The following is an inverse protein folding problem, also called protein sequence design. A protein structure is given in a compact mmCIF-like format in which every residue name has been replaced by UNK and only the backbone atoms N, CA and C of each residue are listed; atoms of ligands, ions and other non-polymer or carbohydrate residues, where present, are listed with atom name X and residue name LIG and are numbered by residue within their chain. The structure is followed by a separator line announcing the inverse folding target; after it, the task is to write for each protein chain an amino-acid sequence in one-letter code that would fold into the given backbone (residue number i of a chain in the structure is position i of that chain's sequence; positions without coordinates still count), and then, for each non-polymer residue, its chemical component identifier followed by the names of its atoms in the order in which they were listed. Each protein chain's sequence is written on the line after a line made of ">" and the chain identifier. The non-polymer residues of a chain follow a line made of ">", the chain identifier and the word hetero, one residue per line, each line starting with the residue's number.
data_IF_212676283859
#
_entry.id   IF_212676283859
#
_cell.length_a   1.000
_cell.length_b   1.000
_cell.length_c   1.000
_cell.angle_alpha   90.00
_cell.angle_beta   90.00
_cell.angle_gamma   90.00
#
_symmetry.space_group_name_H-M   'P 1'
#
loop_
_entity.id
_entity.type
_entity.pdbx_description
1 polymer ?
#
# COMPACT_ATOMS: atom_id res chain seq x y z
N UNK A 1 35.61 -29.57 -12.39
CA UNK A 1 34.82 -29.15 -11.65
C UNK A 1 34.23 -28.16 -13.02
N UNK A 2 32.64 -28.08 -13.06
CA UNK A 2 32.22 -27.46 -13.90
C UNK A 2 31.81 -25.52 -13.78
N UNK A 3 32.68 -24.98 -14.37
CA UNK A 3 31.61 -23.56 -13.94
C UNK A 3 30.79 -23.15 -14.94
N UNK A 4 29.54 -23.43 -14.02
CA UNK A 4 27.95 -23.46 -14.11
C UNK A 4 27.48 -21.95 -13.85
N UNK A 5 28.19 -21.20 -14.26
CA UNK A 5 28.30 -19.69 -14.22
C UNK A 5 27.24 -19.30 -15.19
N UNK A 6 25.75 -18.83 -14.93
CA UNK A 6 24.48 -18.92 -15.87
C UNK A 6 25.12 -17.67 -15.84
N UNK A 7 25.26 -17.19 -17.25
CA UNK A 7 26.21 -15.46 -18.00
C UNK A 7 24.73 -14.35 -17.22
N UNK A 8 25.49 -13.77 -16.40
CA UNK A 8 24.70 -12.13 -16.35
C UNK A 8 24.73 -11.61 -17.97
N UNK A 9 23.68 -11.71 -18.76
CA UNK A 9 23.44 -11.25 -19.66
C UNK A 9 21.80 -9.87 -19.57
N UNK A 10 21.45 -10.46 -18.71
CA UNK A 10 19.89 -9.37 -18.64
C UNK A 10 20.49 -8.64 -18.21
N UNK A 11 21.00 -8.49 -16.90
CA UNK A 11 21.21 -6.99 -16.21
C UNK A 11 22.40 -5.91 -17.07
N UNK A 12 22.20 -5.36 -18.01
CA UNK A 12 22.91 -4.42 -18.89
C UNK A 12 22.54 -3.14 -17.97
N UNK A 13 23.13 -1.79 -17.54
CA UNK A 13 22.62 -1.07 -16.85
C UNK A 13 21.92 -0.23 -17.24
N UNK A 14 21.61 -0.37 -18.56
CA UNK A 14 20.15 0.39 -19.31
C UNK A 14 19.06 -0.57 -18.52
N UNK A 15 19.10 -1.77 -18.84
CA UNK A 15 17.82 -2.38 -18.02
C UNK A 15 17.42 -2.36 -16.66
N UNK A 16 18.72 -2.03 -15.74
CA UNK A 16 18.23 -1.54 -14.61
C UNK A 16 17.55 -0.10 -14.74
N UNK A 17 18.55 0.71 -15.01
CA UNK A 17 17.71 1.95 -15.46
C UNK A 17 16.29 2.36 -15.81
N UNK A 18 16.37 1.60 -16.73
CA UNK A 18 14.73 1.21 -17.47
C UNK A 18 13.66 1.32 -16.27
N UNK A 19 13.65 0.16 -15.69
CA UNK A 19 12.94 -0.35 -14.45
C UNK A 19 12.80 0.33 -13.35
N UNK A 20 14.26 0.87 -13.20
CA UNK A 20 14.14 1.86 -12.18
C UNK A 20 13.38 3.22 -12.14
N UNK A 21 13.62 3.85 -13.20
CA UNK A 21 12.91 5.16 -14.24
C UNK A 21 11.06 4.96 -14.14
N UNK A 22 11.05 3.76 -14.43
CA UNK A 22 9.57 3.57 -14.53
C UNK A 22 8.62 3.15 -12.95
N UNK A 23 9.84 3.16 -12.38
CA UNK A 23 9.02 2.74 -10.55
C UNK A 23 9.08 4.36 -10.19
N UNK A 24 9.60 4.65 -10.41
CA UNK A 24 9.98 6.50 -10.43
C UNK A 24 9.10 7.36 -10.55
N UNK A 25 8.92 7.14 -12.23
CA UNK A 25 7.56 7.62 -12.70
C UNK A 25 6.12 7.31 -12.20
N UNK A 26 6.20 6.22 -11.97
CA UNK A 26 4.72 5.16 -11.42
C UNK A 26 5.31 4.27 -10.28
N UNK A 27 5.28 4.70 -8.90
CA UNK A 27 5.33 3.83 -7.85
C UNK A 27 4.27 3.05 -7.51
N UNK A 28 3.25 3.33 -8.34
CA UNK A 28 2.30 2.13 -8.44
C UNK A 28 2.28 1.39 -9.46
N UNK A 29 3.06 0.90 -10.16
CA UNK A 29 3.27 0.01 -11.12
C UNK A 29 3.10 -1.25 -10.76
N UNK A 30 2.87 -2.33 -11.45
CA UNK A 30 3.08 -3.90 -11.30
C UNK A 30 4.14 -4.07 -12.13
N UNK A 31 5.02 -4.65 -10.71
CA UNK A 31 6.36 -5.22 -11.22
C UNK A 31 5.50 -6.32 -12.90
N UNK A 32 5.14 -6.38 -12.93
CA UNK A 32 4.56 -7.31 -14.20
C UNK A 32 4.07 -6.28 -15.50
N UNK A 33 3.88 -5.44 -15.29
CA UNK A 33 4.23 -3.87 -16.36
C UNK A 33 5.15 -3.70 -16.54
N UNK A 34 5.85 -3.76 -15.56
CA UNK A 34 7.22 -3.09 -15.88
C UNK A 34 8.21 -4.06 -16.54
N UNK A 35 8.21 -5.55 -16.30
CA UNK A 35 8.59 -6.75 -17.03
C UNK A 35 8.33 -6.63 -18.80
N UNK A 36 6.46 -6.02 -18.87
CA UNK A 36 6.10 -6.26 -20.49
C UNK A 36 6.96 -4.85 -21.21
N UNK A 37 6.78 -3.68 -20.12
CA UNK A 37 7.20 -2.04 -20.88
C UNK A 37 9.23 -2.45 -21.19
N UNK A 38 9.62 -3.29 -20.23
CA UNK A 38 11.10 -3.32 -20.32
C UNK A 38 11.44 -4.65 -21.27
N UNK A 39 10.63 -5.32 -21.47
CA UNK A 39 10.75 -6.86 -21.93
C UNK A 39 11.59 -7.76 -21.49
N UNK A 40 11.86 -7.97 -19.81
CA UNK A 40 12.31 -8.73 -19.00
C UNK A 40 11.82 -9.87 -18.74
N UNK A 41 12.27 -11.10 -17.75
CA UNK A 41 11.54 -11.73 -17.03
C UNK A 41 11.23 -10.75 -15.60
N UNK A 42 9.69 -11.13 -15.48
CA UNK A 42 9.37 -10.65 -14.00
C UNK A 42 10.60 -10.55 -12.86
N UNK A 43 11.30 -11.75 -12.74
CA UNK A 43 12.02 -12.28 -11.49
C UNK A 43 13.42 -11.80 -11.86
N UNK A 44 13.91 -10.34 -12.91
CA UNK A 44 14.45 -9.67 -12.76
C UNK A 44 14.43 -8.80 -12.43
N UNK A 45 13.22 -7.90 -12.99
CA UNK A 45 12.70 -6.93 -12.09
C UNK A 45 12.36 -6.91 -10.66
N UNK A 46 11.98 -8.01 -9.84
CA UNK A 46 12.05 -8.11 -8.65
C UNK A 46 13.50 -8.14 -7.65
N UNK A 47 14.50 -8.56 -8.62
CA UNK A 47 15.95 -8.73 -8.05
C UNK A 47 16.33 -6.81 -8.05
N UNK A 48 16.25 -6.90 -9.79
CA UNK A 48 16.47 -5.02 -9.44
C UNK A 48 15.95 -4.68 -8.15
N UNK A 49 14.73 -4.05 -8.25
CA UNK A 49 14.14 -3.51 -6.67
C UNK A 49 14.67 -3.53 -5.84
N UNK A 50 14.69 -5.54 -5.20
CA UNK A 50 15.21 -5.28 -4.25
C UNK A 50 16.64 -5.01 -3.84
N UNK A 51 17.69 -5.38 -4.96
CA UNK A 51 18.96 -5.09 -5.25
C UNK A 51 19.38 -3.28 -4.54
N UNK A 52 18.44 -2.45 -4.97
CA UNK A 52 17.84 -0.76 -4.99
C UNK A 52 17.33 -0.82 -3.92
N UNK A 53 16.57 -1.69 -2.87
CA UNK A 53 16.30 -1.38 -1.64
C UNK A 53 14.83 -0.97 -1.52
N UNK A 54 14.36 -0.95 -3.30
CA UNK A 54 12.74 -0.87 -3.30
C UNK A 54 11.72 -1.52 -3.14
N UNK A 55 10.60 -1.32 -2.05
CA UNK A 55 9.55 -2.07 -1.48
C UNK A 55 8.13 -2.13 -1.76
N UNK A 56 7.37 -3.09 -2.21
CA UNK A 56 6.48 -2.74 -2.52
C UNK A 56 5.45 -2.25 -0.77
N UNK A 57 4.76 -1.33 -0.83
CA UNK A 57 3.92 -0.78 0.27
C UNK A 57 2.29 -1.17 -0.03
N UNK A 58 1.70 -1.90 0.95
CA UNK A 58 0.02 -1.54 0.51
C UNK A 58 -0.48 -0.13 0.86
N UNK A 59 -1.14 0.37 0.06
CA UNK A 59 -1.87 1.51 0.06
C UNK A 59 -3.16 1.28 1.04
N UNK A 60 -2.81 2.04 2.18
CA UNK A 60 -4.11 2.01 3.16
C UNK A 60 -4.81 2.99 2.94
N UNK A 61 -6.08 3.10 2.98
CA UNK A 61 -7.12 4.26 2.54
C UNK A 61 -7.49 4.43 3.98
N UNK A 62 -7.03 5.87 4.58
CA UNK A 62 -7.21 6.08 5.93
C UNK A 62 -8.51 7.43 5.78
N UNK A 63 -9.15 7.46 7.17
CA UNK A 63 -9.86 8.30 6.93
C UNK A 63 -8.81 10.18 6.34
N UNK A 64 -9.32 11.29 5.90
CA UNK A 64 -8.75 12.05 5.66
C UNK A 64 -9.13 13.05 6.64
N UNK A 65 -8.38 13.20 7.72
CA UNK A 65 -8.71 14.07 9.16
C UNK A 65 -8.55 15.39 8.60
N UNK A 66 -9.21 16.29 9.15
CA UNK A 66 -8.91 17.97 8.54
C UNK A 66 -8.85 18.56 10.14
N UNK A 67 -8.60 19.49 10.24
CA UNK A 67 -8.25 20.31 11.67
C UNK A 67 -9.36 20.73 12.78
N UNK A 68 -10.67 20.79 11.51
CA UNK A 68 -11.38 20.55 12.87
C UNK A 68 -11.83 19.82 13.49
N UNK A 69 -11.60 18.42 12.78
CA UNK A 69 -11.91 16.90 13.26
C UNK A 69 -11.48 16.73 14.59
N UNK A 70 -9.92 16.98 14.69
CA UNK A 70 -9.28 16.42 15.86
C UNK A 70 -9.83 17.19 17.35
N UNK A 71 -10.15 18.58 17.64
CA UNK A 71 -11.09 18.49 18.76
C UNK A 71 -11.98 17.77 19.34
N UNK A 72 -13.27 17.83 18.17
CA UNK A 72 -14.56 16.97 18.74
C UNK A 72 -13.92 15.37 18.67
N UNK A 73 -13.36 14.72 18.48
CA UNK A 73 -12.57 13.43 18.40
C UNK A 73 -12.36 12.94 19.69
N UNK A 74 -11.13 13.90 20.25
CA UNK A 74 -10.65 13.58 21.00
C UNK A 74 -11.71 14.14 22.66
N UNK A 75 -12.25 15.01 22.39
CA UNK A 75 -13.81 15.29 23.71
C UNK A 75 -14.71 14.00 23.29
N UNK A 76 -14.97 13.57 22.55
CA UNK A 76 -15.62 12.63 22.95
C UNK A 76 -15.23 11.28 22.95
N UNK A 77 -13.54 11.09 22.78
CA UNK A 77 -12.99 9.99 23.21
C UNK A 77 -13.01 9.95 24.83
N UNK A 78 -12.78 11.20 25.53
CA UNK A 78 -12.36 11.43 26.59
C UNK A 78 -13.81 11.44 27.32
N UNK A 79 -15.09 11.92 26.80
CA UNK A 79 -16.34 11.79 27.18
C UNK A 79 -16.92 10.13 27.80
N UNK A 80 -16.25 9.70 26.61
CA UNK A 80 -16.99 7.78 26.32
C UNK A 80 -15.94 7.68 27.22
N UNK A 81 -14.65 7.74 27.68
CA UNK A 81 -14.04 7.22 29.04
C UNK A 81 -14.80 7.35 30.48
N UNK A 82 -14.76 8.91 30.35
CA UNK A 82 -15.65 8.96 31.64
C UNK A 82 -17.05 8.54 31.47
N UNK A 83 -17.81 8.27 30.83
CA UNK A 83 -18.86 6.90 30.66
C UNK A 83 -18.53 5.59 31.53
N UNK A 84 -17.51 5.36 30.32
CA UNK A 84 -17.21 3.83 30.65
C UNK A 84 -16.59 3.75 32.26
N UNK A 85 -15.90 4.74 32.97
CA UNK A 85 -15.70 5.01 34.39
C UNK A 85 -16.94 4.77 35.53
N UNK A 86 -18.12 5.67 34.76
CA UNK A 86 -19.23 5.45 35.98
C UNK A 86 -19.75 4.71 35.81
N UNK A 87 -19.98 3.70 34.37
CA UNK A 87 -20.59 2.25 34.09
C UNK A 87 -19.53 1.46 33.35
N UNK A 88 -19.27 0.45 33.85
CA UNK A 88 -18.45 -0.27 32.95
C UNK A 88 -18.83 -1.02 32.04
N UNK A 89 -20.20 -1.46 32.37
CA UNK A 89 -20.87 -2.13 31.08
C UNK A 89 -21.49 -0.67 30.43
N UNK A 90 -21.29 0.40 30.31
CA UNK A 90 -21.72 1.49 29.01
C UNK A 90 -21.48 0.90 27.92
N UNK A 91 -20.55 0.62 27.27
CA UNK A 91 -20.23 0.10 25.72
C UNK A 91 -21.71 -1.10 25.18
N UNK A 92 -21.83 -1.81 26.19
CA UNK A 92 -22.78 -2.82 26.10
C UNK A 92 -24.27 -2.06 25.54
N UNK A 93 -24.55 -0.93 26.14
CA UNK A 93 -25.89 -0.63 25.77
C UNK A 93 -25.88 0.34 24.77
N UNK A 94 -24.55 0.66 23.84
CA UNK A 94 -24.48 1.73 22.65
C UNK A 94 -24.35 0.90 21.33
N UNK A 95 -25.21 0.99 20.51
CA UNK A 95 -25.46 0.47 19.69
C UNK A 95 -24.98 1.80 18.27
N UNK A 96 -23.86 1.66 17.56
CA UNK A 96 -23.72 2.32 16.81
C UNK A 96 -24.31 1.82 15.26
N UNK A 97 -25.10 2.99 14.71
CA UNK A 97 -25.44 2.17 13.21
C UNK A 97 -24.64 3.44 12.08
N UNK A 98 -24.37 3.25 10.85
CA UNK A 98 -23.91 3.61 10.08
C UNK A 98 -24.55 2.99 8.88
N UNK A 99 -24.69 4.12 7.82
CA UNK A 99 -25.68 4.05 6.19
C UNK A 99 -24.16 3.82 5.67
N UNK A 100 -24.81 2.32 4.90
CA UNK A 100 -23.66 2.22 3.86
C UNK A 100 -24.34 2.38 2.30
N UNK A 101 -23.77 3.37 1.52
CA UNK A 101 -24.07 3.28 0.10
C UNK A 101 -23.42 2.31 -1.16
N UNK A 102 -24.18 1.39 -1.21
CA UNK A 102 -23.62 0.84 -2.96
C UNK A 102 -23.91 1.39 -3.96
N UNK A 103 -22.97 1.65 -4.52
CA UNK A 103 -22.87 1.85 -6.15
C UNK A 103 -22.03 1.05 -7.06
N UNK A 104 -22.87 1.13 -8.60
CA UNK A 104 -22.61 0.34 -9.33
C UNK A 104 -20.83 -0.11 -9.96
N UNK A 105 -20.42 1.15 -9.46
CA UNK A 105 -19.39 1.46 -10.05
C UNK A 105 -18.12 1.06 -9.23
N UNK A 106 -18.36 0.88 -7.97
CA UNK A 106 -17.49 1.28 -6.75
C UNK A 106 -16.19 0.12 -6.27
N UNK A 107 -16.37 -0.98 -6.93
CA UNK A 107 -15.65 -1.98 -6.09
C UNK A 107 -14.27 -1.95 -6.31
N UNK A 108 -13.69 -0.75 -6.10
CA UNK A 108 -11.71 -0.84 -6.55
C UNK A 108 -11.20 -1.42 -5.38
N UNK A 109 -10.85 -2.64 -5.40
CA UNK A 109 -10.05 -3.92 -4.62
C UNK A 109 -9.05 -3.02 -4.32
N UNK A 110 -8.87 -2.45 -3.46
CA UNK A 110 -6.85 -1.80 -2.35
C UNK A 110 -6.29 -3.06 -2.23
N UNK A 111 -6.66 -4.31 -1.73
CA UNK A 111 -5.91 -5.02 -1.53
C UNK A 111 -4.77 -5.56 -2.90
N UNK A 112 -4.81 -5.11 -3.82
CA UNK A 112 -3.65 -5.23 -4.96
C UNK A 112 -3.06 -3.86 -5.35
N UNK A 113 -3.39 -2.83 -4.45
CA UNK A 113 -2.42 -1.77 -4.71
C UNK A 113 -1.12 -1.66 -3.75
N UNK A 114 -0.04 -1.62 -4.18
CA UNK A 114 0.84 -1.34 -3.92
C UNK A 114 1.65 -0.38 -4.33
N UNK A 115 2.56 0.88 -3.32
CA UNK A 115 3.69 1.59 -3.92
C UNK A 115 4.97 0.99 -3.53
N UNK A 116 5.94 1.65 -4.53
CA UNK A 116 7.15 1.42 -3.96
C UNK A 116 8.28 2.26 -4.19
N UNK A 117 8.48 2.77 -2.32
CA UNK A 117 9.37 3.26 -1.91
C UNK A 117 10.81 2.69 -1.33
#
# INVERSE_FOLDING_TARGET
>A
MHDTGRGRSVRTPQVVEDILQGVKYRPDISTREVSRAVNVPHSIVWRVLRGEGLHPYHVQKVQALIPADYAPRVEFARWFMQQLAARPDFSAHVLFTDGSNFTREDISSTHNRHVFF
#
